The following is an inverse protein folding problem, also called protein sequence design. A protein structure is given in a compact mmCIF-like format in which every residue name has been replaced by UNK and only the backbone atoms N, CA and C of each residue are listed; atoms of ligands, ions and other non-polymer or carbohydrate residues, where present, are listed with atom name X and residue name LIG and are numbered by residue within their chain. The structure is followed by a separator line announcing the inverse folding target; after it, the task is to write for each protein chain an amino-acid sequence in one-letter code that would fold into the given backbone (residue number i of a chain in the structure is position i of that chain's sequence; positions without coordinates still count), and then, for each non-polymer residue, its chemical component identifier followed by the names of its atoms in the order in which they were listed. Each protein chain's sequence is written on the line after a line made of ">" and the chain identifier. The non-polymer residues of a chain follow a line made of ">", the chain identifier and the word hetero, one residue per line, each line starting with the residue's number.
data_IF_290935324112
#
_entry.id   IF_290935324112
#
_cell.length_a   1.000
_cell.length_b   1.000
_cell.length_c   1.000
_cell.angle_alpha   90.00
_cell.angle_beta   90.00
_cell.angle_gamma   90.00
#
_symmetry.space_group_name_H-M   'P 1'
#
loop_
_entity.id
_entity.type
_entity.pdbx_description
1 polymer ?
#
# COMPACT_ATOMS: atom_id res chain seq x y z
N UNK A 1 16.03 -6.63 -12.40
CA UNK A 1 16.64 -5.51 -11.11
C UNK A 1 16.34 -6.11 -9.81
N UNK A 2 14.81 -6.28 -9.21
CA UNK A 2 14.85 -7.38 -7.89
C UNK A 2 15.49 -8.43 -7.65
N UNK A 3 15.95 -9.53 -8.37
CA UNK A 3 16.88 -10.24 -8.10
C UNK A 3 18.55 -9.94 -7.92
N UNK A 4 18.92 -9.25 -8.83
CA UNK A 4 19.88 -7.83 -8.60
C UNK A 4 20.06 -7.51 -7.03
N UNK A 5 19.02 -6.81 -6.70
CA UNK A 5 18.45 -6.04 -5.30
C UNK A 5 19.01 -7.39 -4.20
N UNK A 6 17.91 -8.30 -4.31
CA UNK A 6 17.63 -9.03 -3.61
C UNK A 6 18.99 -9.79 -3.35
N UNK A 7 19.47 -10.33 -4.03
CA UNK A 7 21.51 -10.74 -4.22
C UNK A 7 22.33 -9.85 -3.61
N UNK A 8 22.22 -8.69 -3.46
CA UNK A 8 23.07 -7.53 -3.19
C UNK A 8 22.71 -6.87 -1.60
N UNK A 9 22.09 -7.40 -1.05
CA UNK A 9 21.32 -7.42 0.12
C UNK A 9 20.24 -7.10 0.21
N UNK A 10 18.77 -6.29 0.01
CA UNK A 10 17.87 -5.66 -0.01
C UNK A 10 16.63 -6.81 0.10
N UNK A 11 16.40 -7.00 1.64
CA UNK A 11 15.37 -8.04 2.26
C UNK A 11 14.10 -7.40 1.94
N UNK A 12 13.82 -6.40 2.20
CA UNK A 12 12.25 -5.63 1.89
C UNK A 12 11.83 -4.85 0.70
N UNK A 13 11.41 -5.14 0.15
CA UNK A 13 10.92 -4.49 -1.12
C UNK A 13 9.21 -3.60 -0.72
N UNK A 14 9.26 -2.51 -0.65
CA UNK A 14 8.20 -1.54 -0.05
C UNK A 14 7.62 -1.16 -2.05
N UNK A 15 6.86 -1.83 -2.32
CA UNK A 15 6.21 -1.75 -3.68
C UNK A 15 5.21 -0.62 -3.62
N UNK A 16 5.18 0.28 -4.59
CA UNK A 16 3.80 1.34 -4.63
C UNK A 16 3.64 1.71 -5.68
N UNK A 17 2.28 1.95 -6.30
CA UNK A 17 1.65 3.03 -7.58
C UNK A 17 1.90 4.21 -6.77
N UNK A 18 1.62 4.99 -8.20
CA UNK A 18 1.86 6.78 -8.00
C UNK A 18 -0.05 6.79 -7.91
N UNK A 19 -0.50 6.26 -8.27
CA UNK A 19 -1.94 6.15 -8.42
C UNK A 19 -2.81 5.24 -7.97
N UNK A 20 -2.47 4.49 -6.65
CA UNK A 20 -2.85 3.09 -6.06
C UNK A 20 -3.56 2.39 -7.55
N UNK A 21 -2.98 2.10 -8.53
CA UNK A 21 -3.67 1.45 -9.27
C UNK A 21 -2.85 -0.18 -9.67
N UNK A 22 -3.96 -0.68 -8.93
CA UNK A 22 -3.80 -2.32 -8.44
C UNK A 22 -3.27 -3.10 -9.76
N UNK A 23 -3.42 -3.00 -10.96
CA UNK A 23 -2.56 -3.72 -12.50
C UNK A 23 -1.46 -3.40 -12.79
N UNK A 24 -0.71 -1.87 -12.25
CA UNK A 24 0.55 -1.69 -12.26
C UNK A 24 1.49 -2.47 -11.08
N UNK A 25 0.80 -3.22 -9.79
CA UNK A 25 1.47 -3.41 -8.11
C UNK A 25 1.61 -4.90 -8.40
N UNK A 26 1.42 -5.57 -9.68
CA UNK A 26 1.05 -7.21 -9.39
C UNK A 26 2.57 -7.20 -10.01
N UNK A 27 3.31 -6.59 -11.56
CA UNK A 27 4.48 -7.00 -11.66
C UNK A 27 5.61 -6.68 -10.56
N UNK A 28 5.55 -5.83 -9.80
CA UNK A 28 6.49 -5.17 -8.86
C UNK A 28 6.24 -6.06 -7.79
N UNK A 29 5.46 -6.66 -7.17
CA UNK A 29 5.27 -7.54 -6.17
C UNK A 29 5.50 -8.95 -6.90
N UNK A 30 5.04 -9.39 -7.80
CA UNK A 30 5.65 -10.30 -8.17
C UNK A 30 7.02 -10.99 -8.36
N UNK A 31 7.97 -9.55 -9.25
CA UNK A 31 9.18 -9.80 -9.09
C UNK A 31 9.80 -9.70 -7.69
N UNK A 32 9.19 -8.90 -6.58
CA UNK A 32 9.88 -8.97 -5.66
C UNK A 32 9.89 -10.06 -4.56
N UNK A 33 8.09 -10.96 -4.86
CA UNK A 33 8.62 -12.25 -4.27
C UNK A 33 9.06 -13.42 -5.05
N UNK A 34 9.82 -13.36 -6.54
CA UNK A 34 9.66 -14.55 -7.34
C UNK A 34 11.19 -14.24 -6.98
N UNK A 35 12.06 -13.25 -6.62
CA UNK A 35 13.85 -12.52 -6.16
C UNK A 35 14.03 -13.63 -4.92
N UNK A 36 13.04 -13.91 -3.71
CA UNK A 36 12.54 -14.25 -2.38
C UNK A 36 12.47 -13.18 -1.52
N UNK A 37 12.56 -12.16 -2.49
CA UNK A 37 12.49 -10.71 -0.89
C UNK A 37 10.85 -10.78 -0.11
N UNK A 38 10.88 -10.01 0.57
CA UNK A 38 10.06 -9.93 1.74
C UNK A 38 8.94 -8.54 1.33
N UNK A 39 7.98 -8.81 0.60
CA UNK A 39 6.60 -8.02 -0.59
C UNK A 39 6.36 -7.22 0.50
N UNK A 40 6.55 -5.73 0.62
CA UNK A 40 5.69 -5.02 1.82
C UNK A 40 4.84 -4.31 0.76
N UNK A 41 3.75 -4.07 0.99
CA UNK A 41 2.62 -3.33 -0.32
C UNK A 41 1.96 -1.99 0.30
N UNK A 42 2.40 -0.38 -0.38
CA UNK A 42 2.08 -0.18 -0.13
C UNK A 42 0.88 0.81 -0.68
N UNK A 43 -0.09 1.48 0.43
CA UNK A 43 -1.24 2.21 -0.02
C UNK A 43 -0.62 3.90 -0.18
N UNK A 44 -0.46 4.28 -0.96
CA UNK A 44 -0.05 5.91 -0.91
C UNK A 44 -1.40 6.36 -0.28
N UNK A 45 -1.78 7.16 0.74
CA UNK A 45 -2.46 7.82 1.31
C UNK A 45 -3.01 9.46 0.72
N UNK A 46 -3.91 9.58 0.26
CA UNK A 46 -4.47 10.85 0.21
C UNK A 46 -5.82 11.40 0.20
N UNK A 47 -6.32 12.70 0.39
CA UNK A 47 -7.97 13.23 0.75
C UNK A 47 -7.54 13.17 2.72
N UNK A 48 -9.02 12.95 2.98
CA UNK A 48 -9.11 12.88 4.16
C UNK A 48 -10.28 11.94 5.00
N UNK A 49 -10.20 10.51 5.56
CA UNK A 49 -11.19 9.41 5.73
C UNK A 49 -11.76 9.69 6.65
N UNK A 50 -11.39 11.07 7.48
CA UNK A 50 -12.00 11.22 8.87
C UNK A 50 -13.82 12.15 7.92
N UNK A 51 -13.22 12.45 6.84
CA UNK A 51 -14.54 13.27 5.70
C UNK A 51 -15.65 12.78 5.75
N UNK A 52 -17.09 13.49 6.41
CA UNK A 52 -18.31 12.42 6.01
C UNK A 52 -18.95 12.89 4.91
N UNK A 53 -18.54 13.24 4.07
CA UNK A 53 -19.03 13.27 2.82
C UNK A 53 -19.52 12.13 2.02
N UNK A 54 -20.43 11.94 1.38
CA UNK A 54 -20.97 10.82 0.82
C UNK A 54 -20.20 10.08 -0.28
N UNK A 55 -19.60 11.28 -0.71
CA UNK A 55 -19.38 11.57 -2.26
C UNK A 55 -17.46 11.70 -2.04
N UNK A 56 -17.06 11.55 -0.97
CA UNK A 56 -15.51 11.09 -0.87
C UNK A 56 -15.04 10.15 -1.24
N UNK A 57 -14.41 10.09 -2.38
CA UNK A 57 -13.96 9.28 -3.55
C UNK A 57 -12.55 8.33 -2.29
N UNK A 58 -12.06 9.16 -1.27
CA UNK A 58 -10.78 8.52 -0.60
C UNK A 58 -11.23 8.17 0.56
N UNK A 59 -12.36 7.33 0.68
CA UNK A 59 -13.18 6.94 1.75
C UNK A 59 -12.64 4.90 2.17
N UNK A 60 -12.90 5.53 4.10
CA UNK A 60 -12.37 4.21 4.68
C UNK A 60 -12.58 2.91 4.03
N UNK A 61 -13.95 2.98 3.51
CA UNK A 61 -14.24 1.95 2.24
C UNK A 61 -12.89 1.79 1.40
N UNK A 62 -12.47 2.57 0.59
CA UNK A 62 -12.17 2.81 -0.87
C UNK A 62 -10.23 1.58 0.08
N UNK A 63 -9.99 2.31 1.06
CA UNK A 63 -8.65 2.20 1.68
C UNK A 63 -8.82 0.40 2.03
N UNK A 64 -9.77 0.45 2.97
CA UNK A 64 -10.28 -1.44 3.01
C UNK A 64 -10.36 -2.31 1.81
N UNK A 65 -10.73 -1.72 0.80
CA UNK A 65 -10.99 -2.76 -0.49
C UNK A 65 -9.64 -2.26 -1.09
N UNK A 66 -9.26 -1.60 -1.22
CA UNK A 66 -7.27 -1.81 -1.93
C UNK A 66 -6.43 -2.68 -0.96
N UNK A 67 -6.50 -2.46 0.25
CA UNK A 67 -5.85 -3.59 1.06
C UNK A 67 -6.13 -4.86 1.20
N UNK A 68 -7.45 -4.96 1.13
CA UNK A 68 -7.72 -6.63 0.52
C UNK A 68 -7.15 -7.00 -0.66
N UNK A 69 -7.21 -6.10 -1.93
CA UNK A 69 -6.66 -6.80 -3.31
C UNK A 69 -5.27 -6.81 -2.79
N UNK A 70 -4.37 -5.74 -2.56
CA UNK A 70 -3.12 -5.97 -2.13
C UNK A 70 -2.51 -7.65 -1.72
N UNK A 71 -3.73 -7.30 -0.24
CA UNK A 71 -3.19 -9.49 0.51
C UNK A 71 -3.87 -10.45 -0.51
N UNK A 72 -4.46 -10.16 -1.55
CA UNK A 72 -4.88 -11.27 -2.54
C UNK A 72 -3.70 -11.36 -3.83
N UNK A 73 -2.80 -10.44 -3.83
CA UNK A 73 -1.95 -10.28 -4.31
C UNK A 73 -0.50 -10.93 -3.94
N UNK A 74 -0.87 -11.50 -2.56
CA UNK A 74 0.61 -12.07 -1.98
C UNK A 74 1.06 -11.20 -0.99
N UNK A 75 1.03 -9.69 -0.66
CA UNK A 75 1.61 -8.80 0.19
C UNK A 75 2.01 -9.45 1.38
N UNK A 76 3.39 -9.51 2.05
CA UNK A 76 3.51 -10.11 3.23
C UNK A 76 3.56 -8.94 4.42
N UNK A 77 3.49 -7.76 4.29
CA UNK A 77 2.88 -6.48 4.85
C UNK A 77 2.07 -5.64 4.42
N UNK A 78 1.48 -4.59 4.86
CA UNK A 78 0.89 -3.31 4.02
C UNK A 78 1.51 -2.37 4.50
N UNK A 79 1.62 -1.41 4.11
CA UNK A 79 2.38 0.31 4.44
C UNK A 79 1.36 1.14 3.56
N UNK A 80 1.30 2.14 5.21
CA UNK A 80 0.55 3.47 4.89
C UNK A 80 2.09 4.12 4.04
N UNK A 81 1.79 4.66 2.86
CA UNK A 81 2.44 5.62 2.59
C UNK A 81 1.87 6.92 2.46
N UNK A 82 1.83 7.74 3.54
CA UNK A 82 1.70 9.53 3.42
C UNK A 82 2.59 10.06 2.94
N UNK A 83 2.64 10.16 1.53
CA UNK A 83 4.10 11.24 0.99
C UNK A 83 3.66 12.65 1.32
N UNK A 84 2.91 13.16 1.70
CA UNK A 84 2.34 14.42 1.96
C UNK A 84 2.17 14.91 3.25
N UNK A 85 2.58 14.40 4.15
CA UNK A 85 2.06 14.57 5.62
C UNK A 85 0.72 14.84 6.13
N UNK A 86 -0.25 14.21 5.55
CA UNK A 86 -1.74 14.57 5.40
C UNK A 86 -2.64 14.06 6.05
N UNK A 87 -1.68 12.43 6.49
CA UNK A 87 -2.49 11.87 7.91
C UNK A 87 -2.40 12.46 8.81
N UNK A 88 -4.02 12.85 9.46
CA UNK A 88 -4.16 13.30 11.03
C UNK A 88 -3.85 12.98 11.65
N UNK A 89 -3.71 12.34 12.99
CA UNK A 89 -3.73 11.81 14.02
C UNK A 89 -5.45 11.33 14.22
N UNK A 90 -6.18 12.16 14.06
CA UNK A 90 -7.76 11.07 14.20
C UNK A 90 -7.78 9.87 13.22
N UNK A 91 -7.60 10.47 11.86
CA UNK A 91 -7.80 9.86 10.51
C UNK A 91 -6.60 8.65 10.69
N UNK A 92 -5.06 9.15 11.04
CA UNK A 92 -4.55 7.40 11.39
C UNK A 92 -5.00 6.53 12.40
N UNK A 93 -5.52 7.36 13.17
CA UNK A 93 -6.24 5.98 14.63
C UNK A 93 -7.37 5.14 13.75
N UNK A 94 -8.43 6.30 13.36
CA UNK A 94 -9.41 5.39 12.22
C UNK A 94 -9.13 4.20 11.19
N UNK A 95 -7.86 4.88 10.31
CA UNK A 95 -7.49 4.06 9.24
C UNK A 95 -6.55 2.84 9.39
N UNK A 96 -6.20 2.82 10.65
CA UNK A 96 -4.94 1.83 11.16
C UNK A 96 -5.81 0.79 11.78
N UNK A 97 -7.33 1.31 12.96
CA UNK A 97 -7.84 0.53 13.32
C UNK A 97 -8.89 -0.20 12.51
N UNK A 98 -9.11 0.21 11.18
CA UNK A 98 -10.09 -0.28 10.43
C UNK A 98 -9.59 -1.65 9.04
N UNK A 99 -8.07 -1.42 9.22
CA UNK A 99 -7.06 -2.41 7.99
C UNK A 99 -6.87 -3.87 9.16
#
# INVERSE_FOLDING_TARGET
>A
FCQQAYDSGIDIFRVFDSLNYIENMKLGIEAAAAAGGFVEAAICYTGDVTNPNPNNKYSIDYYLDYAKQLVQLGAHALCIKDMAGILTPRAATMLVSTL
#
